data_IF_842103870118
#
_entry.id   IF_842103870118
#
_cell.length_a   1.000
_cell.length_b   1.000
_cell.length_c   1.000
_cell.angle_alpha   90.00
_cell.angle_beta   90.00
_cell.angle_gamma   90.00
#
_symmetry.space_group_name_H-M   'P 1'
#
loop_
_entity.id
_entity.type
_entity.pdbx_description
1 polymer ?
#
# COMPACT_ATOMS: atom_id res chain seq x y z
N UNK A 1 -21.66 -45.01 17.03
CA UNK A 1 -21.29 -43.68 17.56
C UNK A 1 -20.87 -43.15 16.40
N UNK A 2 -21.99 -42.25 15.89
CA UNK A 2 -21.61 -41.32 14.48
C UNK A 2 -21.35 -40.48 15.04
N UNK A 3 -19.64 -39.59 14.76
CA UNK A 3 -19.17 -38.40 14.85
C UNK A 3 -19.72 -37.36 14.40
N UNK A 4 -19.88 -36.19 15.95
CA UNK A 4 -20.44 -35.33 15.70
C UNK A 4 -19.69 -34.06 15.35
N UNK A 5 -18.38 -33.96 15.02
CA UNK A 5 -17.60 -32.98 15.38
C UNK A 5 -17.63 -32.41 13.74
N UNK A 6 -16.64 -31.33 13.28
CA UNK A 6 -16.47 -30.43 12.08
C UNK A 6 -15.88 -31.26 11.29
N UNK A 7 -16.42 -31.71 10.45
CA UNK A 7 -15.44 -32.82 9.09
C UNK A 7 -14.16 -31.95 8.72
N UNK A 8 -13.21 -32.72 9.44
CA UNK A 8 -11.61 -32.44 9.29
C UNK A 8 -11.05 -32.19 7.92
N UNK A 9 -11.92 -33.01 6.74
CA UNK A 9 -11.28 -32.78 5.44
C UNK A 9 -11.94 -31.40 5.63
N UNK A 10 -13.40 -30.64 5.37
CA UNK A 10 -13.98 -29.87 4.91
C UNK A 10 -13.13 -29.06 5.91
N UNK A 11 -13.23 -29.13 6.73
CA UNK A 11 -12.29 -28.08 7.84
C UNK A 11 -10.78 -27.60 7.20
N UNK A 12 -9.95 -28.71 7.11
CA UNK A 12 -8.81 -28.31 6.23
C UNK A 12 -9.06 -27.69 4.76
N UNK A 13 -9.89 -27.86 4.06
CA UNK A 13 -10.06 -27.56 2.56
C UNK A 13 -10.52 -26.11 3.28
N UNK A 14 -11.20 -25.59 4.10
CA UNK A 14 -11.55 -23.56 4.84
C UNK A 14 -10.19 -23.08 5.10
N UNK A 15 -9.63 -23.66 5.40
CA UNK A 15 -8.36 -23.45 5.91
C UNK A 15 -7.34 -23.00 4.73
N UNK A 16 -7.29 -23.83 4.10
CA UNK A 16 -6.48 -23.97 2.74
C UNK A 16 -7.34 -22.69 1.96
N UNK A 17 -8.05 -22.81 1.40
CA UNK A 17 -8.83 -21.72 1.01
C UNK A 17 -8.82 -20.08 1.55
N UNK A 18 -8.67 -20.32 3.06
CA UNK A 18 -8.57 -18.61 3.65
C UNK A 18 -6.91 -18.06 3.32
N UNK A 19 -6.16 -19.16 3.46
CA UNK A 19 -4.66 -18.72 3.48
C UNK A 19 -4.60 -18.14 2.19
N UNK A 20 -4.93 -19.40 1.18
CA UNK A 20 -4.36 -18.67 -0.66
C UNK A 20 -5.33 -17.46 -1.04
N UNK A 21 -6.34 -16.75 -0.01
CA UNK A 21 -6.74 -15.61 -0.69
C UNK A 21 -6.36 -14.90 0.38
N UNK A 22 -5.88 -14.89 1.70
CA UNK A 22 -5.33 -13.57 2.40
C UNK A 22 -4.21 -13.05 1.98
N UNK A 23 -3.03 -13.12 0.78
CA UNK A 23 -2.38 -11.86 0.08
C UNK A 23 -2.65 -11.15 -0.65
N UNK A 24 -3.93 -11.51 -1.34
CA UNK A 24 -4.70 -10.74 -2.46
C UNK A 24 -5.27 -9.66 -1.80
N UNK A 25 -5.94 -10.39 -0.55
CA UNK A 25 -6.39 -9.46 0.04
C UNK A 25 -6.15 -8.49 1.16
N UNK A 26 -5.00 -8.49 1.40
CA UNK A 26 -3.81 -7.87 1.88
C UNK A 26 -3.97 -6.92 1.59
N UNK A 27 -2.87 -7.02 0.29
CA UNK A 27 -2.57 -6.18 -1.03
C UNK A 27 -3.97 -4.98 -1.15
N UNK A 28 -5.06 -5.50 -1.50
CA UNK A 28 -6.06 -4.56 -1.85
C UNK A 28 -6.65 -3.80 -0.68
N UNK A 29 -6.70 -4.42 0.60
CA UNK A 29 -7.04 -3.83 1.62
C UNK A 29 -5.99 -2.49 1.93
N UNK A 30 -4.49 -2.83 1.87
CA UNK A 30 -3.63 -1.82 2.26
C UNK A 30 -3.60 -0.60 1.16
N UNK A 31 -3.80 -1.30 -0.07
CA UNK A 31 -3.90 -0.23 -1.38
C UNK A 31 -5.19 1.09 -0.98
N UNK A 32 -5.97 0.57 -0.93
CA UNK A 32 -7.43 1.20 0.00
C UNK A 32 -6.89 1.66 1.21
N UNK A 33 -5.97 1.31 1.64
CA UNK A 33 -6.12 2.30 2.61
C UNK A 33 -5.07 3.52 2.32
N UNK A 34 -3.86 3.34 1.51
CA UNK A 34 -3.08 4.39 1.15
C UNK A 34 -3.93 4.98 0.08
N UNK A 35 -5.48 4.88 -0.31
CA UNK A 35 -5.85 5.46 -0.94
C UNK A 35 -7.01 6.33 -0.51
N UNK A 36 -7.37 6.21 0.89
CA UNK A 36 -8.02 7.01 1.65
C UNK A 36 -7.34 8.16 2.28
N UNK A 37 -8.22 9.45 2.14
CA UNK A 37 -7.84 10.64 2.24
C UNK A 37 -8.10 11.06 3.50
N UNK A 38 -7.53 11.79 4.64
CA UNK A 38 -7.51 12.34 5.79
C UNK A 38 -8.94 12.96 5.74
N UNK A 39 -9.89 13.69 5.18
CA UNK A 39 -11.31 13.81 5.27
C UNK A 39 -12.10 12.89 5.46
N UNK A 40 -11.55 11.65 5.48
CA UNK A 40 -12.57 10.48 5.56
C UNK A 40 -11.77 8.73 6.44
N UNK A 41 -10.69 9.55 7.08
CA UNK A 41 -10.14 8.88 8.41
C UNK A 41 -9.00 7.70 7.44
N UNK A 42 -8.40 8.24 6.60
CA UNK A 42 -6.89 8.10 5.74
C UNK A 42 -5.97 9.17 6.13
N UNK A 43 -4.60 8.63 5.68
CA UNK A 43 -3.55 9.78 5.89
C UNK A 43 -3.15 9.98 4.39
N UNK A 44 -3.77 9.95 3.26
CA UNK A 44 -3.70 10.84 2.32
C UNK A 44 -4.20 11.75 1.87
N UNK A 45 -3.14 13.01 1.94
CA UNK A 45 -3.52 14.08 1.74
C UNK A 45 -4.15 14.71 0.64
N UNK A 46 -5.61 15.82 0.57
CA UNK A 46 -6.31 16.13 -0.35
C UNK A 46 -5.81 17.53 -0.49
N UNK A 47 -5.56 18.31 -1.79
CA UNK A 47 -6.15 19.33 -2.34
C UNK A 47 -6.67 19.04 -3.87
N UNK A 48 -6.51 18.03 -4.98
CA UNK A 48 -6.61 17.51 -5.79
C UNK A 48 -6.58 15.58 -5.86
N UNK A 49 -8.00 14.63 -6.11
CA UNK A 49 -7.88 13.92 -5.93
C UNK A 49 -6.88 12.67 -6.84
N UNK A 50 -6.39 13.40 -7.38
CA UNK A 50 -5.10 13.15 -8.22
C UNK A 50 -3.79 12.04 -7.65
N UNK A 51 -3.52 12.57 -6.08
CA UNK A 51 -2.78 11.73 -5.12
C UNK A 51 -3.38 10.56 -4.80
N UNK A 52 -4.75 10.43 -4.49
CA UNK A 52 -5.07 9.43 -4.10
C UNK A 52 -5.26 8.43 -5.13
N UNK A 53 -5.81 9.12 -6.25
CA UNK A 53 -6.14 7.81 -7.30
C UNK A 53 -5.40 7.91 -8.35
N UNK A 54 -3.86 8.52 -7.74
CA UNK A 54 -2.61 7.45 -8.20
C UNK A 54 -1.88 6.21 -7.71
N UNK A 55 -2.99 5.99 -6.39
CA UNK A 55 -2.82 4.58 -6.43
C UNK A 55 -2.72 3.16 -7.25
N UNK A 56 -1.70 2.43 -6.79
CA UNK A 56 -1.87 1.38 -7.85
C UNK A 56 -1.19 0.27 -7.14
N UNK A 57 -1.31 -0.67 -7.77
CA UNK A 57 -0.62 -2.73 -7.16
C UNK A 57 0.61 -2.65 -8.58
N UNK A 58 1.57 -3.01 -8.41
CA UNK A 58 2.91 -3.39 -9.51
C UNK A 58 3.28 -4.95 -8.65
N UNK A 59 4.00 -5.52 -9.73
CA UNK A 59 4.72 -6.48 -9.50
C UNK A 59 6.01 -6.30 -8.98
N UNK A 60 6.39 -4.95 -9.47
CA UNK A 60 7.85 -4.42 -9.25
C UNK A 60 7.75 -3.12 -8.14
N UNK A 61 8.62 -2.52 -7.72
CA UNK A 61 8.37 -0.95 -6.84
C UNK A 61 7.93 0.12 -8.28
N UNK A 62 7.60 1.23 -8.29
CA UNK A 62 7.41 2.22 -9.23
C UNK A 62 8.00 3.14 -9.10
N UNK A 63 9.55 2.91 -10.54
CA UNK A 63 10.62 3.97 -10.32
C UNK A 63 9.84 5.32 -10.73
N UNK A 64 10.55 6.36 -10.00
CA UNK A 64 10.16 7.78 -10.12
C UNK A 64 10.84 7.46 -12.34
N UNK A 65 9.97 8.09 -13.09
CA UNK A 65 9.65 8.35 -14.07
C UNK A 65 10.20 9.48 -14.60
N UNK A 66 11.51 9.76 -15.20
CA UNK A 66 12.42 10.91 -15.62
C UNK A 66 13.72 10.79 -16.62
N UNK A 67 14.07 11.11 -17.53
CA UNK A 67 15.34 10.71 -18.59
C UNK A 67 16.68 10.73 -17.73
N UNK A 68 16.86 10.01 -17.28
CA UNK A 68 18.34 9.85 -16.70
C UNK A 68 18.47 9.04 -15.08
N UNK A 69 17.19 9.09 -14.72
CA UNK A 69 17.28 8.53 -13.53
C UNK A 69 17.75 7.14 -13.02
N UNK A 70 18.95 6.34 -12.82
CA UNK A 70 19.27 5.59 -13.26
C UNK A 70 20.37 5.17 -11.92
N UNK A 71 19.63 5.32 -10.47
CA UNK A 71 20.54 4.97 -9.77
C UNK A 71 20.61 3.79 -8.82
N UNK A 72 21.56 2.74 -8.90
CA UNK A 72 21.54 1.66 -8.23
C UNK A 72 22.07 1.70 -6.86
N UNK A 73 22.43 2.75 -6.25
CA UNK A 73 21.97 3.27 -4.84
C UNK A 73 21.02 3.89 -4.42
N UNK A 74 20.46 4.47 -4.55
CA UNK A 74 19.26 5.44 -4.48
C UNK A 74 18.60 5.34 -5.36
N UNK A 75 17.03 3.74 -4.80
CA UNK A 75 16.35 3.54 -6.09
C UNK A 75 15.32 4.82 -5.75
N UNK A 76 15.24 5.91 -6.22
CA UNK A 76 13.98 6.85 -6.47
C UNK A 76 12.57 6.80 -6.61
N UNK A 77 12.27 5.75 -5.56
CA UNK A 77 10.97 5.32 -5.45
C UNK A 77 9.68 6.47 -5.62
N UNK A 78 8.94 6.07 -6.48
CA UNK A 78 7.62 7.10 -6.01
C UNK A 78 7.01 6.14 -4.80
N UNK A 79 6.69 7.39 -3.75
CA UNK A 79 6.01 6.45 -2.53
C UNK A 79 5.44 5.05 -2.72
N UNK A 80 5.77 4.26 -1.75
CA UNK A 80 5.83 2.75 -1.80
C UNK A 80 5.79 1.71 -0.70
N UNK A 81 5.36 0.83 -1.29
CA UNK A 81 5.24 0.05 0.59
C UNK A 81 5.26 -1.40 -0.20
N UNK A 82 6.34 -2.66 0.32
CA UNK A 82 6.07 -3.57 -0.49
C UNK A 82 4.72 -4.18 0.60
N UNK A 83 3.92 -5.51 -0.03
CA UNK A 83 2.89 -6.44 0.66
C UNK A 83 3.66 -8.32 0.42
N UNK A 84 3.77 -8.89 1.12
CA UNK A 84 3.93 -9.90 1.10
C UNK A 84 3.20 -11.03 0.38
N UNK A 85 3.14 -11.62 -1.46
CA UNK A 85 1.91 -11.78 -2.12
C UNK A 85 2.57 -13.49 -2.14
N UNK A 86 2.08 -14.45 -1.50
CA UNK A 86 2.86 -15.84 -1.93
C UNK A 86 4.32 -16.14 -1.82
N UNK A 87 4.57 -16.33 -2.74
CA UNK A 87 6.12 -16.34 -2.94
C UNK A 87 7.23 -15.33 -3.18
N UNK A 88 6.20 -14.00 -3.48
CA UNK A 88 6.79 -12.66 -4.01
C UNK A 88 6.29 -11.78 -3.11
N UNK A 89 6.31 -10.19 -3.68
CA UNK A 89 5.92 -9.06 -3.54
C UNK A 89 5.38 -8.84 -4.07
N UNK A 90 3.90 -7.93 -3.61
CA UNK A 90 3.37 -6.56 -4.48
C UNK A 90 4.13 -5.77 -3.64
N UNK A 91 3.66 -4.61 -5.08
CA UNK A 91 4.11 -3.44 -4.36
C UNK A 91 2.78 -2.33 -4.52
N UNK A 92 2.61 -1.47 -3.58
CA UNK A 92 1.65 -0.54 -3.60
C UNK A 92 2.18 0.56 -3.32
N UNK A 93 1.77 1.62 -4.38
CA UNK A 93 3.21 3.47 -4.69
C UNK A 93 1.65 3.72 -5.13
N UNK A 94 2.34 5.25 -4.84
CA UNK A 94 1.33 6.34 -5.63
C UNK A 94 2.05 6.76 -6.97
N UNK A 95 1.79 6.55 -7.99
CA UNK A 95 1.99 6.99 -9.70
C UNK A 95 2.39 8.31 -9.95
N UNK A 96 1.69 9.62 -8.70
CA UNK A 96 2.08 11.17 -8.74
C UNK A 96 3.30 11.36 -8.47
N UNK A 97 4.45 12.29 -9.41
CA UNK A 97 5.63 12.55 -8.99
C UNK A 97 5.69 13.08 -8.15
N UNK A 98 4.86 13.87 -7.58
CA UNK A 98 4.37 15.49 -6.42
C UNK A 98 4.61 14.17 -5.30
N UNK A 99 4.28 12.82 -5.21
CA UNK A 99 4.42 12.02 -4.22
C UNK A 99 5.44 11.96 -3.09
N UNK A 100 6.55 12.16 -3.53
CA UNK A 100 7.59 12.07 -2.82
C UNK A 100 7.80 13.53 -2.17
N UNK A 101 8.02 14.33 -2.86
CA UNK A 101 7.85 16.40 -1.86
C UNK A 101 6.32 16.21 -1.23
N UNK A 102 5.36 15.42 -1.23
CA UNK A 102 4.77 15.98 -0.31
C UNK A 102 4.68 15.03 0.69
N UNK A 103 5.08 13.93 0.60
CA UNK A 103 5.38 12.83 1.98
C UNK A 103 6.76 13.32 2.76
N UNK A 104 7.76 13.71 1.80
CA UNK A 104 8.84 14.37 2.82
C UNK A 104 9.55 16.04 3.41
N UNK A 105 8.53 16.55 2.03
CA UNK A 105 8.73 18.08 2.51
C UNK A 105 9.66 18.24 1.32
N UNK A 106 9.60 19.41 0.67
CA UNK A 106 10.54 20.07 -0.64
C UNK A 106 10.78 21.71 0.03
N UNK A 107 12.20 21.99 -0.28
CA UNK A 107 12.46 23.55 0.09
C UNK A 107 13.08 23.87 -1.29
N UNK A 108 12.81 24.94 -2.01
CA UNK A 108 13.47 24.98 -3.65
C UNK A 108 12.81 25.38 -4.64
N UNK A 109 13.01 24.98 -5.95
CA UNK A 109 12.22 25.80 -7.08
C UNK A 109 12.17 24.97 -8.20
N UNK A 110 11.07 24.63 -8.84
CA UNK A 110 11.01 23.19 -9.76
C UNK A 110 11.14 24.08 -11.03
N UNK A 111 11.23 23.16 -11.76
CA UNK A 111 11.59 23.44 -13.86
C UNK A 111 11.03 24.56 -14.24
N UNK A 112 9.98 24.78 -13.72
CA UNK A 112 8.67 26.01 -13.79
C UNK A 112 9.02 27.36 -13.39
N UNK A 113 10.05 27.60 -12.74
CA UNK A 113 10.27 28.41 -11.81
C UNK A 113 9.56 28.74 -10.31
N UNK A 114 8.37 27.75 -9.75
CA UNK A 114 7.64 27.77 -8.43
C UNK A 114 8.60 27.72 -7.71
N UNK A 115 8.54 28.20 -6.63
CA UNK A 115 9.59 28.26 -5.26
C UNK A 115 8.52 27.55 -4.30
N UNK A 116 8.98 26.20 -3.68
CA UNK A 116 8.07 25.58 -2.46
C UNK A 116 8.87 25.79 -1.28
N UNK A 117 8.27 25.81 -0.14
CA UNK A 117 8.71 25.73 1.15
C UNK A 117 7.75 24.71 2.04
N UNK A 118 7.50 23.76 1.33
CA UNK A 118 6.71 22.64 1.70
C UNK A 118 7.04 21.72 3.24
N UNK A 119 6.61 21.58 4.10
CA UNK A 119 6.90 20.51 5.14
C UNK A 119 6.48 19.36 4.52
N UNK A 120 7.35 18.27 5.14
CA UNK A 120 6.87 16.36 4.82
C UNK A 120 5.75 16.26 5.86
N UNK A 121 4.64 15.75 4.99
CA UNK A 121 3.46 14.95 5.47
C UNK A 121 3.42 13.69 5.97
N UNK A 122 4.44 12.81 5.44
CA UNK A 122 4.28 11.18 6.39
C UNK A 122 3.05 10.48 6.19
N UNK A 123 2.71 10.47 4.98
CA UNK A 123 2.10 10.13 5.21
C UNK A 123 1.72 8.58 4.67
N UNK A 124 3.25 8.07 3.99
CA UNK A 124 3.02 6.58 3.56
C UNK A 124 3.68 5.92 4.56
N UNK A 125 4.64 6.52 5.67
CA UNK A 125 4.58 5.85 6.98
C UNK A 125 3.73 5.78 7.91
N UNK A 126 2.81 7.06 7.90
CA UNK A 126 1.56 6.36 8.00
C UNK A 126 0.68 5.90 8.25
N UNK A 127 0.87 5.22 6.89
CA UNK A 127 -0.03 4.38 5.64
C UNK A 127 0.62 3.00 6.15
N UNK A 128 1.69 2.88 6.41
CA UNK A 128 2.85 1.55 6.96
C UNK A 128 2.37 1.56 7.85
N UNK A 129 2.32 2.55 9.09
CA UNK A 129 2.48 2.04 10.33
C UNK A 129 0.96 1.37 10.65
N UNK A 130 -0.23 1.43 9.80
CA UNK A 130 -1.62 0.29 10.21
C UNK A 130 -1.40 -0.70 9.69
N UNK A 131 -0.45 -1.19 8.78
CA UNK A 131 0.02 -2.46 8.15
C UNK A 131 -0.81 -3.48 9.15
N UNK A 132 -0.75 -3.62 10.57
CA UNK A 132 -0.80 -4.84 11.69
C UNK A 132 -2.46 -4.60 11.65
N UNK A 133 -2.86 -3.47 11.91
CA UNK A 133 -4.49 -3.13 11.97
C UNK A 133 -5.43 -3.34 10.97
N UNK A 134 -4.74 -3.51 9.64
CA UNK A 134 -5.13 -3.94 8.28
C UNK A 134 -4.98 -5.64 8.00
N UNK A 135 -4.28 -6.15 8.17
CA UNK A 135 -4.46 -7.64 8.86
C UNK A 135 -5.01 -8.22 9.41
N UNK A 136 -4.63 -7.86 11.29
CA UNK A 136 -5.97 -8.10 11.61
C UNK A 136 -7.24 -8.03 11.07
N UNK A 137 -7.80 -6.65 10.79
CA UNK A 137 -9.04 -6.41 10.39
C UNK A 137 -9.43 -7.56 8.56
N UNK A 138 -8.48 -7.72 7.79
CA UNK A 138 -8.43 -8.67 6.76
C UNK A 138 -8.66 -10.44 7.14
N UNK A 139 -7.85 -10.73 8.19
CA UNK A 139 -7.67 -11.85 9.08
C UNK A 139 -9.25 -12.23 10.00
N UNK A 140 -9.87 -11.19 10.57
CA UNK A 140 -11.11 -11.21 11.16
C UNK A 140 -12.52 -11.06 10.07
N UNK A 141 -12.22 -10.99 8.28
CA UNK A 141 -13.00 -11.27 7.51
C UNK A 141 -13.32 -12.53 6.63
N UNK A 142 -11.45 -13.34 7.14
CA UNK A 142 -11.42 -14.47 6.15
C UNK A 142 -11.62 -15.72 7.66
N UNK A 143 -12.68 -16.76 7.42
CA UNK A 143 -13.14 -17.24 8.63
C UNK A 143 -11.93 -18.59 8.38
N UNK A 144 -11.21 -18.32 9.58
CA UNK A 144 -10.20 -19.15 9.83
C UNK A 144 -10.90 -19.61 11.15
N UNK A 145 -11.57 -20.47 10.47
CA UNK A 145 -12.35 -21.54 11.50
C UNK A 145 -11.64 -22.90 12.00
#
# INVERSE_FOLDING_TARGET
MTWTGTDPVAWAKRQKRAINVLPARLVEAFANAMATRVGVGGFTPVDTGNLSRSVTISASPIMRDGPGYNSPVRQDYRAASSVAKGDGSAYVSYKAIYAHRVNYGFVGTDVLGRSYNQSGRGFNEANIARFPAILAGVVSKLRFE
#
